data_IF_213195763659
#
_entry.id   IF_213195763659
#
_cell.length_a   1.000
_cell.length_b   1.000
_cell.length_c   1.000
_cell.angle_alpha   90.00
_cell.angle_beta   90.00
_cell.angle_gamma   90.00
#
_symmetry.space_group_name_H-M   'P 1'
#
loop_
_entity.id
_entity.type
_entity.pdbx_description
1 polymer ?
#
# COMPACT_ATOMS: atom_id res chain seq x y z
N UNK A 1 -3.43 27.38 14.16
CA UNK A 1 -2.59 26.61 15.09
C UNK A 1 -1.72 25.67 14.45
N UNK A 2 0.09 25.81 14.50
CA UNK A 2 0.62 25.56 13.82
C UNK A 2 1.17 24.10 15.01
N UNK A 3 0.98 22.83 14.10
CA UNK A 3 1.61 21.83 15.00
C UNK A 3 2.69 22.05 14.99
N UNK A 4 3.17 21.73 15.88
CA UNK A 4 4.90 21.91 15.35
C UNK A 4 5.37 20.40 14.60
N UNK A 5 6.36 20.72 13.38
CA UNK A 5 6.11 19.74 12.57
C UNK A 5 7.35 18.38 13.34
N UNK A 6 7.69 18.29 14.72
CA UNK A 6 8.47 17.21 15.55
C UNK A 6 6.85 16.37 16.42
N UNK A 7 6.20 17.09 17.04
CA UNK A 7 4.55 16.04 17.01
C UNK A 7 3.95 15.57 15.76
N UNK A 8 3.89 15.99 14.84
CA UNK A 8 3.68 15.07 13.60
C UNK A 8 4.57 13.90 13.42
N UNK A 9 5.62 14.17 13.43
CA UNK A 9 7.16 13.53 12.95
C UNK A 9 6.90 12.40 14.76
N UNK A 10 6.80 12.72 16.10
CA UNK A 10 6.43 11.64 16.85
C UNK A 10 5.44 11.00 16.95
N UNK A 11 4.30 11.39 16.49
CA UNK A 11 2.77 10.65 16.05
C UNK A 11 2.95 10.06 14.93
N UNK A 12 3.61 9.95 13.67
CA UNK A 12 4.07 9.30 13.16
C UNK A 12 5.07 7.98 13.03
N UNK A 13 6.20 8.07 13.83
CA UNK A 13 7.09 7.27 14.61
C UNK A 13 6.25 6.31 15.74
N UNK A 14 4.77 6.71 16.26
CA UNK A 14 4.15 5.59 17.34
C UNK A 14 3.30 4.86 16.21
N UNK A 15 2.88 5.67 15.63
CA UNK A 15 1.86 4.56 14.62
C UNK A 15 3.03 3.81 13.55
N UNK A 16 4.19 4.12 13.38
CA UNK A 16 4.86 3.41 12.45
C UNK A 16 5.20 2.21 13.51
N UNK A 17 5.73 2.24 14.91
CA UNK A 17 6.31 1.56 15.74
C UNK A 17 5.41 0.68 16.58
N UNK A 18 3.81 0.78 16.02
CA UNK A 18 2.60 -0.49 16.30
C UNK A 18 2.62 -1.28 15.43
N UNK A 19 3.14 -1.01 13.96
CA UNK A 19 2.98 -2.02 13.24
C UNK A 19 4.38 -3.35 13.27
N UNK A 20 5.33 -2.80 14.34
CA UNK A 20 6.81 -3.43 14.24
C UNK A 20 6.83 -4.52 15.21
N UNK A 21 5.76 -4.76 16.23
CA UNK A 21 5.25 -5.96 17.47
C UNK A 21 4.97 -7.02 17.51
N UNK A 22 4.48 -6.93 16.15
CA UNK A 22 3.69 -7.82 15.65
C UNK A 22 4.25 -8.73 14.46
N UNK A 23 4.44 -9.99 15.25
CA UNK A 23 4.54 -11.44 14.47
C UNK A 23 3.41 -11.78 13.87
N UNK A 24 2.77 -10.88 13.42
CA UNK A 24 1.49 -11.31 12.57
C UNK A 24 1.99 -11.35 11.30
N UNK A 25 1.40 -13.08 11.01
CA UNK A 25 1.62 -13.22 8.89
C UNK A 25 1.61 -12.21 7.95
N UNK A 26 2.69 -11.95 7.40
CA UNK A 26 2.44 -10.98 6.32
C UNK A 26 1.59 -11.11 5.94
N UNK A 27 0.41 -9.79 5.80
CA UNK A 27 -0.52 -9.41 4.38
C UNK A 27 -0.24 -10.42 3.46
N UNK A 28 1.06 -10.31 2.73
CA UNK A 28 1.54 -11.27 1.62
C UNK A 28 1.87 -12.67 1.77
N UNK A 29 1.75 -13.40 2.72
CA UNK A 29 2.31 -14.79 3.03
C UNK A 29 1.38 -15.84 2.23
N UNK A 30 -0.17 -15.14 1.52
CA UNK A 30 -0.58 -15.70 1.04
C UNK A 30 -1.42 -14.81 -0.59
N UNK A 31 -2.18 -15.09 -1.12
CA UNK A 31 -2.63 -14.31 -2.16
C UNK A 31 -3.66 -13.94 -1.77
N UNK A 32 -4.30 -14.78 -0.71
CA UNK A 32 -6.39 -14.02 -0.39
C UNK A 32 -5.77 -12.67 0.42
N UNK A 33 -4.33 -13.24 1.26
CA UNK A 33 -4.52 -11.72 2.33
C UNK A 33 -3.83 -11.03 1.07
N UNK A 34 -3.42 -10.49 0.69
CA UNK A 34 -2.58 -9.96 -0.70
C UNK A 34 -3.89 -9.31 -1.04
N UNK A 35 -4.83 -10.09 -1.90
CA UNK A 35 -5.73 -9.10 -2.10
C UNK A 35 -6.97 -8.60 -1.51
N UNK A 36 -6.88 -8.75 -0.49
CA UNK A 36 -7.44 -8.53 0.79
C UNK A 36 -7.09 -6.93 1.37
N UNK A 37 -6.14 -7.17 0.81
CA UNK A 37 -4.96 -5.52 1.77
C UNK A 37 -5.15 -5.22 0.28
N UNK A 38 -4.83 -5.42 -0.66
CA UNK A 38 -4.87 -4.27 -2.20
C UNK A 38 -6.43 -3.54 -1.77
N UNK A 39 -7.59 -4.25 -1.73
CA UNK A 39 -8.49 -4.06 -1.64
C UNK A 39 -8.73 -3.12 -0.66
N UNK A 40 -8.65 -3.07 0.78
CA UNK A 40 -8.56 -2.09 1.59
C UNK A 40 -8.28 -0.62 1.49
N UNK A 41 -6.95 -1.30 0.65
CA UNK A 41 -5.49 0.18 0.44
C UNK A 41 -6.69 0.97 -0.25
N UNK A 42 -6.93 0.59 -1.56
CA UNK A 42 -7.94 1.28 -2.08
C UNK A 42 -8.75 2.11 -2.08
N UNK A 43 -9.65 1.22 -1.17
CA UNK A 43 -10.98 2.08 -0.54
C UNK A 43 -10.70 2.95 0.11
N UNK A 44 -9.63 2.67 1.31
CA UNK A 44 -9.43 4.01 2.16
C UNK A 44 -8.33 5.16 1.43
N UNK A 45 -7.52 4.88 0.53
CA UNK A 45 -7.49 5.99 -0.43
C UNK A 45 -7.97 6.66 -0.96
N UNK A 46 -9.34 5.71 -1.46
CA UNK A 46 -10.23 7.14 -1.91
C UNK A 46 -11.02 7.86 -1.13
N UNK A 47 -11.46 6.99 0.33
CA UNK A 47 -12.26 7.91 0.95
C UNK A 47 -11.05 8.78 1.50
N UNK A 48 -9.96 8.95 1.70
CA UNK A 48 -8.90 10.07 2.18
C UNK A 48 -9.12 11.24 1.54
N UNK A 49 -9.49 11.47 0.14
CA UNK A 49 -9.50 12.21 -0.67
C UNK A 49 -8.21 13.10 -1.36
N UNK A 50 -6.88 12.21 -0.42
CA UNK A 50 -5.81 13.06 -0.63
C UNK A 50 -5.04 12.75 -2.01
N UNK A 51 -5.34 11.71 -3.30
CA UNK A 51 -4.76 12.22 -4.19
C UNK A 51 -5.68 12.30 -5.11
N UNK A 52 -5.63 12.80 -5.75
CA UNK A 52 -6.39 13.13 -7.28
C UNK A 52 -6.98 11.92 -7.52
N UNK A 53 -8.35 12.21 -8.90
CA UNK A 53 -8.89 10.89 -9.56
C UNK A 53 -8.15 10.28 -10.45
N UNK A 54 -7.50 11.14 -11.18
CA UNK A 54 -5.60 10.00 -12.18
C UNK A 54 -5.28 9.34 -11.19
N UNK A 55 -4.31 9.87 -9.86
CA UNK A 55 -3.36 9.31 -9.55
C UNK A 55 -4.44 7.88 -8.61
N UNK A 56 -5.62 7.81 -8.25
CA UNK A 56 -6.44 6.80 -7.74
C UNK A 56 -6.72 5.54 -9.01
N UNK A 57 -7.08 6.33 -10.68
CA UNK A 57 -7.19 5.38 -11.86
C UNK A 57 -6.15 4.81 -11.76
N UNK A 58 -4.93 5.19 -11.48
CA UNK A 58 -3.31 4.99 -11.91
C UNK A 58 -3.37 3.64 -11.07
N UNK A 59 -3.45 3.94 -9.75
CA UNK A 59 -3.10 3.32 -8.65
C UNK A 59 -4.10 1.94 -8.93
N UNK A 60 -5.33 2.04 -9.31
CA UNK A 60 -5.98 0.88 -9.59
C UNK A 60 -6.06 -0.16 -10.42
N UNK A 61 -5.33 0.60 -11.84
CA UNK A 61 -4.55 -0.27 -13.21
C UNK A 61 -3.57 -1.05 -12.69
N UNK A 62 -2.63 -0.57 -11.43
CA UNK A 62 -1.23 -1.49 -11.26
C UNK A 62 -1.89 -2.54 -10.20
N UNK A 63 -2.68 -2.13 -9.55
CA UNK A 63 -3.32 -2.81 -8.45
C UNK A 63 -4.01 -4.39 -9.46
N UNK A 64 -4.85 -4.13 -10.14
CA UNK A 64 -4.87 -5.15 -10.93
C UNK A 64 -4.02 -6.25 -11.67
N UNK A 65 -3.18 -5.39 -12.33
CA UNK A 65 -1.73 -5.91 -12.70
C UNK A 65 -1.47 -6.90 -11.36
N UNK A 66 -1.10 -6.44 -10.51
CA UNK A 66 -0.13 -7.15 -9.24
C UNK A 66 -1.48 -8.78 -8.69
N UNK A 67 -2.43 -8.32 -8.82
CA UNK A 67 -3.62 -9.39 -8.61
C UNK A 67 -3.64 -10.14 -9.19
N UNK A 68 -3.70 -9.78 -10.73
CA UNK A 68 -3.30 -10.51 -11.89
C UNK A 68 -2.69 -11.50 -11.63
N UNK A 69 -1.47 -11.19 -11.13
CA UNK A 69 -0.11 -12.14 -11.25
C UNK A 69 -0.42 -12.59 -9.67
N UNK A 70 -0.74 -11.89 -8.81
CA UNK A 70 -0.92 -13.01 -7.39
C UNK A 70 -2.18 -13.99 -7.35
N UNK A 71 -3.01 -14.25 -8.65
CA UNK A 71 -4.00 -15.47 -8.91
C UNK A 71 -2.93 -16.61 -9.02
N UNK A 72 -2.11 -16.11 -9.32
CA UNK A 72 -1.48 -17.84 -9.68
C UNK A 72 -0.93 -18.50 -8.83
N UNK A 73 -1.66 -19.84 -8.96
CA UNK A 73 -1.83 -20.70 -7.51
C UNK A 73 -0.20 -21.22 -7.43
N UNK A 74 1.04 -21.21 -7.98
CA UNK A 74 2.18 -21.73 -8.30
C UNK A 74 2.91 -19.90 -7.18
N UNK A 75 2.61 -19.07 -7.08
CA UNK A 75 3.27 -18.23 -6.65
C UNK A 75 3.93 -18.55 -5.04
N UNK A 76 5.07 -18.15 -4.86
CA UNK A 76 5.72 -18.53 -3.66
C UNK A 76 5.73 -17.13 -3.18
N UNK A 77 6.14 -17.28 -1.89
CA UNK A 77 6.21 -16.15 -0.42
C UNK A 77 7.53 -14.83 -0.88
N UNK A 78 8.42 -15.61 -1.65
CA UNK A 78 9.08 -14.31 -2.05
C UNK A 78 8.58 -13.83 -3.31
N UNK A 79 8.35 -14.16 -3.73
CA UNK A 79 7.17 -13.46 -5.15
C UNK A 79 6.01 -12.66 -4.83
N UNK A 80 5.25 -12.96 -3.48
CA UNK A 80 3.92 -12.12 -3.33
C UNK A 80 4.77 -11.12 -2.47
N UNK A 81 6.35 -11.16 -1.88
CA UNK A 81 7.10 -10.35 -1.23
C UNK A 81 7.64 -9.06 -2.09
N UNK A 82 8.05 -9.93 -3.57
CA UNK A 82 8.44 -8.81 -4.15
C UNK A 82 7.24 -7.98 -4.99
N UNK A 83 6.11 -8.91 -5.04
CA UNK A 83 4.95 -8.08 -5.68
C UNK A 83 4.41 -6.82 -4.65
N UNK A 84 4.78 -7.28 -3.14
CA UNK A 84 4.38 -6.39 -2.33
C UNK A 84 5.42 -4.98 -2.41
N UNK A 85 6.57 -5.38 -2.85
CA UNK A 85 7.54 -4.11 -3.14
C UNK A 85 7.19 -3.26 -4.23
N UNK A 86 7.23 -4.03 -5.20
CA UNK A 86 6.78 -3.24 -6.50
C UNK A 86 5.32 -2.88 -6.03
N UNK A 87 3.93 -3.14 -5.32
CA UNK A 87 3.33 -1.86 -5.19
C UNK A 87 3.23 -0.64 -4.70
N UNK A 88 4.12 -1.32 -3.07
CA UNK A 88 4.03 -0.24 -2.46
C UNK A 88 5.30 0.94 -3.50
N UNK A 89 6.25 0.54 -4.43
CA UNK A 89 7.15 1.33 -5.39
C UNK A 89 5.99 2.26 -5.99
N UNK A 90 5.24 1.78 -6.71
CA UNK A 90 4.37 1.97 -7.63
C UNK A 90 3.52 3.42 -7.05
N UNK A 91 2.60 2.93 -6.35
CA UNK A 91 2.07 3.65 -5.53
C UNK A 91 2.66 4.59 -5.05
N UNK A 92 3.79 4.91 -4.66
CA UNK A 92 4.31 5.87 -3.95
C UNK A 92 5.36 6.81 -5.47
N UNK A 93 5.87 6.06 -6.35
CA UNK A 93 5.60 6.48 -7.56
C UNK A 93 4.31 7.66 -8.21
N UNK A 94 3.38 7.17 -8.00
CA UNK A 94 2.07 7.81 -8.56
C UNK A 94 1.46 8.74 -7.72
N UNK A 95 1.73 8.61 -6.16
CA UNK A 95 1.89 9.44 -5.67
C UNK A 95 2.47 10.69 -5.31
N UNK A 96 3.64 10.66 -5.95
CA UNK A 96 4.61 11.55 -5.69
C UNK A 96 4.90 12.54 -7.40
N UNK A 97 4.12 11.58 -8.32
CA UNK A 97 4.30 12.55 -9.75
C UNK A 97 3.62 13.63 -9.33
N UNK A 98 4.33 14.45 -9.93
CA UNK A 98 3.78 16.20 -9.86
C UNK A 98 2.20 15.64 -10.94
N UNK A 99 1.36 16.18 -10.58
CA UNK A 99 -0.07 16.14 -11.70
C UNK A 99 0.38 17.57 -12.13
N UNK A 100 1.07 17.30 -13.60
CA UNK A 100 1.62 18.08 -14.68
C UNK A 100 0.25 18.56 -15.02
#
# INVERSE_FOLDING_TARGET
MHIPAQLSLLFLLLCAQSFVSLDAASVWDSTATAEAFIGSFNSGMERSGVLSRSQMDDISSISDTISAIERNPNNSKSKLQALNMAFASSVSEIAFSENN
#
